data_IF_159316971356
#
_entry.id   IF_159316971356
#
_cell.length_a   1.000
_cell.length_b   1.000
_cell.length_c   1.000
_cell.angle_alpha   90.00
_cell.angle_beta   90.00
_cell.angle_gamma   90.00
#
_symmetry.space_group_name_H-M   'P 1'
#
loop_
_entity.id
_entity.type
_entity.pdbx_description
1 polymer ?
#
# COMPACT_ATOMS: atom_id res chain seq x y z
N UNK A 1 -7.23 38.74 -46.15
CA UNK A 1 -7.12 39.32 -44.72
C UNK A 1 -7.54 38.08 -43.54
N UNK A 2 -6.61 38.03 -42.86
CA UNK A 2 -6.46 37.11 -41.68
C UNK A 2 -7.27 35.80 -41.25
N UNK A 3 -6.77 34.49 -41.51
CA UNK A 3 -7.19 33.16 -41.21
C UNK A 3 -6.08 32.44 -40.64
N UNK A 4 -4.88 32.84 -39.98
CA UNK A 4 -3.83 32.39 -39.82
C UNK A 4 -3.79 32.43 -38.13
N UNK A 5 -5.15 32.55 -37.14
CA UNK A 5 -4.28 33.03 -36.07
C UNK A 5 -5.60 31.86 -35.11
N UNK A 6 -6.60 31.58 -35.88
CA UNK A 6 -7.64 30.75 -35.30
C UNK A 6 -7.35 29.22 -35.12
N UNK A 7 -6.65 28.68 -35.73
CA UNK A 7 -6.04 27.30 -35.88
C UNK A 7 -4.91 26.97 -34.96
N UNK A 8 -3.92 27.95 -34.42
CA UNK A 8 -2.93 27.69 -33.33
C UNK A 8 -3.51 27.63 -31.74
N UNK A 9 -4.72 27.98 -31.61
CA UNK A 9 -5.23 28.05 -30.48
C UNK A 9 -6.06 26.90 -30.51
N UNK A 10 -6.93 26.34 -31.25
CA UNK A 10 -7.63 25.45 -31.28
C UNK A 10 -7.19 23.87 -30.45
N UNK A 11 -5.63 23.72 -31.79
CA UNK A 11 -4.68 22.52 -31.68
C UNK A 11 -4.18 22.62 -30.06
N UNK A 12 -3.85 24.15 -29.15
CA UNK A 12 -3.49 23.92 -28.34
C UNK A 12 -4.38 23.39 -27.10
N UNK A 13 -5.47 23.77 -27.34
CA UNK A 13 -6.67 23.54 -26.21
C UNK A 13 -7.12 21.40 -26.93
N UNK A 14 -6.83 21.26 -27.83
CA UNK A 14 -7.07 19.81 -28.15
C UNK A 14 -5.77 19.16 -27.29
N UNK A 15 -4.62 19.25 -27.50
CA UNK A 15 -3.28 18.64 -26.70
C UNK A 15 -3.48 18.54 -25.42
N UNK A 16 -4.06 20.11 -25.00
CA UNK A 16 -4.26 19.80 -23.41
C UNK A 16 -5.31 18.93 -22.79
N UNK A 17 -6.43 18.66 -23.63
CA UNK A 17 -7.67 17.79 -23.29
C UNK A 17 -7.33 16.27 -23.66
N UNK A 18 -6.41 16.22 -24.80
CA UNK A 18 -5.83 14.85 -24.93
C UNK A 18 -4.88 14.09 -23.95
N UNK A 19 -4.26 15.30 -23.43
CA UNK A 19 -2.93 15.07 -22.39
C UNK A 19 -3.87 14.93 -20.99
N UNK A 20 -4.72 15.46 -21.09
CA UNK A 20 -6.15 15.56 -19.22
C UNK A 20 -7.09 14.82 -19.20
N UNK A 21 -6.63 13.56 -20.25
CA UNK A 21 -7.84 12.20 -20.13
C UNK A 21 -9.13 12.86 -19.86
N UNK A 22 -9.86 13.60 -21.07
CA UNK A 22 -10.90 14.37 -20.45
C UNK A 22 -12.24 13.37 -21.40
N UNK A 23 -12.51 12.09 -20.91
CA UNK A 23 -13.32 11.55 -21.64
C UNK A 23 -14.90 12.53 -20.68
N UNK A 24 -16.07 12.47 -21.52
CA UNK A 24 -17.26 13.46 -21.32
C UNK A 24 -18.34 11.82 -21.39
N UNK A 25 -18.17 11.27 -20.13
CA UNK A 25 -19.25 10.05 -19.72
C UNK A 25 -19.78 10.60 -18.07
N UNK A 26 -20.74 11.81 -17.92
CA UNK A 26 -21.33 11.72 -16.69
C UNK A 26 -20.76 12.44 -16.20
N UNK A 27 -20.81 13.94 -16.02
CA UNK A 27 -21.18 14.94 -14.79
C UNK A 27 -20.23 14.36 -13.61
N UNK A 28 -19.25 13.87 -13.39
CA UNK A 28 -18.09 13.60 -12.16
C UNK A 28 -16.95 13.66 -12.96
N UNK A 29 -15.86 15.01 -12.26
CA UNK A 29 -14.65 15.08 -12.74
C UNK A 29 -13.85 14.14 -11.74
N UNK A 30 -12.80 13.04 -12.15
CA UNK A 30 -12.42 12.47 -11.24
C UNK A 30 -10.81 12.92 -12.23
N UNK A 31 -9.59 12.95 -11.44
CA UNK A 31 -8.63 13.79 -11.76
C UNK A 31 -7.58 12.07 -11.00
N UNK A 32 -7.32 11.73 -12.89
CA UNK A 32 -6.36 10.88 -12.96
C UNK A 32 -4.88 11.44 -13.42
N UNK A 33 -4.17 11.13 -12.33
CA UNK A 33 -2.45 11.60 -12.55
C UNK A 33 -2.03 11.27 -13.67
N UNK A 34 -1.50 12.06 -14.94
CA UNK A 34 -0.46 11.42 -15.99
C UNK A 34 1.19 11.07 -15.01
N UNK A 35 1.17 9.76 -14.66
CA UNK A 35 2.34 9.65 -14.25
C UNK A 35 3.05 9.28 -15.33
N UNK A 36 4.53 9.91 -16.11
CA UNK A 36 5.51 9.57 -16.36
C UNK A 36 5.83 7.70 -17.34
N UNK A 37 5.64 7.98 -18.66
CA UNK A 37 5.89 7.05 -19.63
C UNK A 37 7.34 7.05 -19.53
N UNK A 38 7.94 5.75 -18.64
CA UNK A 38 9.36 5.63 -19.22
C UNK A 38 9.06 4.93 -21.06
N UNK A 39 10.28 5.34 -21.27
CA UNK A 39 10.56 5.20 -22.93
C UNK A 39 11.20 3.24 -23.15
N UNK A 40 11.11 2.78 -22.32
CA UNK A 40 11.42 1.26 -22.30
C UNK A 40 9.86 0.18 -22.22
N UNK A 41 8.89 0.83 -22.00
CA UNK A 41 7.68 0.10 -21.90
C UNK A 41 7.38 -0.74 -20.79
N UNK A 42 8.27 -0.59 -20.07
CA UNK A 42 7.99 -1.07 -18.63
C UNK A 42 6.85 -0.83 -17.98
N UNK A 43 5.93 -1.52 -17.58
CA UNK A 43 4.51 -1.62 -16.71
C UNK A 43 5.23 -0.80 -15.49
N UNK A 44 4.04 0.00 -15.25
CA UNK A 44 4.50 0.97 -14.16
C UNK A 44 4.03 0.04 -12.80
N UNK A 45 5.34 -0.14 -12.19
CA UNK A 45 5.68 -0.98 -11.03
C UNK A 45 4.24 -0.75 -9.97
N UNK A 46 2.99 -1.41 -9.82
CA UNK A 46 2.22 -0.66 -8.68
C UNK A 46 2.86 -1.15 -7.40
N UNK A 47 3.22 0.33 -6.83
CA UNK A 47 3.24 0.21 -5.24
C UNK A 47 3.00 -0.19 -4.44
N UNK A 48 1.56 -0.86 -4.41
CA UNK A 48 1.49 -1.50 -3.63
C UNK A 48 2.05 -2.90 -3.58
N UNK A 49 3.02 -3.19 -4.44
CA UNK A 49 3.48 -4.85 -4.88
C UNK A 49 4.16 -5.01 -3.52
N UNK A 50 5.16 -4.32 -2.87
CA UNK A 50 6.07 -4.70 -2.18
C UNK A 50 5.70 -3.62 -0.50
N UNK A 51 4.37 -4.06 -0.32
CA UNK A 51 3.95 -4.09 0.59
C UNK A 51 3.06 -5.02 1.90
N UNK A 52 3.24 -4.99 2.93
CA UNK A 52 2.21 -5.86 3.35
C UNK A 52 1.51 -5.07 4.50
N UNK A 53 0.49 -5.72 5.27
CA UNK A 53 -0.30 -5.37 5.92
C UNK A 53 -0.50 -6.10 7.13
N UNK A 54 -1.04 -5.55 8.37
CA UNK A 54 -1.00 -6.04 9.84
C UNK A 54 -2.41 -5.16 10.44
N UNK A 55 -3.08 -6.87 10.21
CA UNK A 55 -4.56 -6.05 10.91
C UNK A 55 -4.60 -6.97 12.10
N UNK A 56 -5.40 -6.95 13.34
CA UNK A 56 -5.92 -7.77 14.12
C UNK A 56 -7.67 -8.14 14.06
N UNK A 57 -7.79 -9.01 14.30
CA UNK A 57 -9.27 -9.54 14.84
C UNK A 57 -9.16 -10.69 15.83
N UNK A 58 -9.80 -9.76 16.75
CA UNK A 58 -10.16 -10.48 18.08
C UNK A 58 -8.84 -10.89 18.68
N UNK A 59 -8.47 -11.89 18.78
CA UNK A 59 -7.27 -12.96 19.41
C UNK A 59 -6.24 -12.97 18.25
N UNK A 60 -6.52 -12.72 17.05
CA UNK A 60 -5.76 -13.36 16.13
C UNK A 60 -5.33 -11.93 15.37
N UNK A 61 -3.83 -12.40 14.91
CA UNK A 61 -3.02 -10.84 14.05
C UNK A 61 -3.02 -11.65 12.70
N UNK A 62 -3.21 -10.92 11.89
CA UNK A 62 -2.76 -11.23 10.82
C UNK A 62 -2.26 -10.16 9.23
N UNK A 63 -0.83 -11.30 9.15
CA UNK A 63 0.40 -10.35 8.32
C UNK A 63 -0.15 -10.59 6.57
N UNK A 64 -0.36 -10.07 5.95
CA UNK A 64 -0.75 -10.06 4.71
C UNK A 64 0.08 -9.57 3.35
N UNK A 65 0.45 -10.56 2.13
CA UNK A 65 1.43 -9.80 1.42
C UNK A 65 0.96 -10.49 0.29
N UNK A 66 0.48 -9.33 -0.77
CA UNK A 66 0.26 -9.95 -1.89
C UNK A 66 -0.92 -11.32 -1.98
N UNK A 67 -1.23 -12.13 -2.03
CA UNK A 67 -2.08 -13.11 -2.20
C UNK A 67 -1.95 -13.74 -0.88
N UNK A 68 -0.96 -13.19 -0.30
CA UNK A 68 -0.59 -14.50 0.78
C UNK A 68 -1.13 -14.12 2.47
N UNK A 69 -1.88 -15.01 2.97
CA UNK A 69 -2.20 -13.84 4.66
C UNK A 69 -1.70 -15.25 5.42
N UNK A 70 -0.69 -14.48 6.57
CA UNK A 70 -0.07 -15.52 7.51
C UNK A 70 -1.08 -15.44 8.86
N UNK A 71 -1.66 -16.35 9.85
CA UNK A 71 -2.62 -15.76 10.96
C UNK A 71 -1.73 -16.05 12.05
N UNK A 72 -1.28 -15.55 13.07
CA UNK A 72 -1.00 -16.22 14.56
C UNK A 72 -1.85 -15.93 15.97
N UNK A 73 -1.84 -16.03 17.09
CA UNK A 73 -2.43 -16.17 18.01
C UNK A 73 -1.63 -14.91 18.84
N UNK A 74 -2.68 -13.40 18.55
CA UNK A 74 -2.09 -12.54 19.90
C UNK A 74 -3.03 -12.72 21.28
N UNK A 75 -2.82 -11.60 22.01
CA UNK A 75 -3.78 -11.30 23.23
C UNK A 75 -5.37 -11.03 23.17
N UNK A 76 -6.25 -11.25 23.59
CA UNK A 76 -7.44 -11.12 23.82
C UNK A 76 -7.68 -9.39 23.90
N UNK A 77 -7.11 -8.86 24.58
CA UNK A 77 -6.77 -7.89 25.17
C UNK A 77 -6.25 -6.67 24.10
N UNK A 78 -5.81 -7.30 22.99
CA UNK A 78 -5.47 -6.45 21.97
C UNK A 78 -6.60 -5.87 21.68
N UNK A 79 -6.75 -4.75 21.32
CA UNK A 79 -7.96 -3.90 20.62
C UNK A 79 -7.66 -3.63 19.26
N UNK A 80 -6.30 -3.08 18.72
CA UNK A 80 -5.82 -2.84 17.62
C UNK A 80 -4.54 -2.06 17.40
N UNK A 81 -3.76 -1.95 16.10
CA UNK A 81 -2.77 -1.37 15.67
C UNK A 81 -2.78 -0.07 15.39
N UNK A 82 -2.29 0.32 15.80
CA UNK A 82 -2.29 1.97 15.84
C UNK A 82 -1.33 2.30 13.92
N UNK A 83 0.13 1.91 14.29
CA UNK A 83 1.35 1.90 13.62
C UNK A 83 2.45 1.17 13.73
N UNK A 84 3.05 0.80 12.39
CA UNK A 84 4.09 0.26 12.12
C UNK A 84 5.49 1.16 12.81
N UNK A 85 6.39 1.00 13.78
CA UNK A 85 7.25 2.11 13.84
C UNK A 85 8.39 1.65 13.03
N UNK A 86 8.57 0.47 13.07
CA UNK A 86 9.73 -0.45 12.34
C UNK A 86 9.39 -1.40 11.80
N UNK A 87 10.43 -1.91 10.73
CA UNK A 87 10.01 -2.74 9.88
C UNK A 87 11.21 -3.36 9.70
N UNK A 88 12.05 -4.52 10.31
CA UNK A 88 13.57 -5.39 9.79
C UNK A 88 13.26 -6.76 9.36
N UNK A 89 13.14 -6.74 8.48
CA UNK A 89 12.96 -8.23 7.58
C UNK A 89 12.43 -9.29 8.60
N UNK A 90 11.23 -8.99 9.11
CA UNK A 90 10.73 -9.90 10.24
C UNK A 90 10.58 -9.80 11.42
N UNK A 91 11.23 -8.43 11.70
CA UNK A 91 10.82 -7.93 12.95
C UNK A 91 10.23 -6.59 12.74
N UNK A 92 9.11 -6.72 14.03
CA UNK A 92 8.00 -5.44 14.00
C UNK A 92 8.16 -5.21 14.92
N UNK A 93 8.39 -3.25 14.61
CA UNK A 93 7.88 -2.71 15.99
C UNK A 93 6.89 -2.25 15.81
N UNK A 94 5.87 -2.08 16.76
CA UNK A 94 4.21 -1.64 16.73
C UNK A 94 4.03 -1.07 17.75
N UNK A 95 2.89 0.09 17.59
CA UNK A 95 2.09 0.74 18.19
C UNK A 95 0.73 0.03 18.57
N UNK A 96 0.76 -0.87 19.87
CA UNK A 96 -0.80 -1.30 19.92
C UNK A 96 -1.45 -0.41 21.29
N UNK A 97 -3.04 -0.70 20.95
CA UNK A 97 -3.75 -0.67 21.74
C UNK A 97 -4.52 -1.45 22.73
N UNK A 98 -4.58 -1.81 24.14
CA UNK A 98 -4.95 -2.80 24.91
C UNK A 98 -6.25 -2.87 25.49
N UNK A 99 -7.18 -3.48 25.78
CA UNK A 99 -8.09 -3.43 26.35
C UNK A 99 -7.24 -3.34 27.92
N UNK A 100 -7.84 -1.77 29.03
CA UNK A 100 -7.28 -2.01 30.04
C UNK A 100 -5.97 -1.82 30.38
N UNK A 101 -5.01 -0.62 29.40
CA UNK A 101 -3.97 -0.22 29.27
C UNK A 101 -4.32 1.27 29.30
N UNK A 102 -3.51 2.19 29.95
CA UNK A 102 -3.76 3.37 30.28
C UNK A 102 -3.55 4.20 29.14
N UNK A 103 -2.70 3.61 28.62
CA UNK A 103 -2.37 4.08 26.95
C UNK A 103 -1.34 3.23 26.11
N UNK A 104 -1.33 3.61 24.29
CA UNK A 104 -1.01 2.45 23.33
C UNK A 104 0.15 2.26 23.96
N UNK A 105 1.01 1.05 23.85
CA UNK A 105 2.13 0.31 24.24
C UNK A 105 2.79 0.04 23.18
N UNK A 106 4.42 0.26 23.35
CA UNK A 106 5.17 -1.01 21.96
C UNK A 106 5.54 -2.17 21.90
N UNK A 107 4.80 -2.57 21.15
CA UNK A 107 4.77 -4.25 20.67
C UNK A 107 5.56 -4.60 19.78
N UNK A 108 6.49 -6.16 20.07
CA UNK A 108 7.77 -6.26 19.34
C UNK A 108 6.82 -7.82 18.64
N UNK A 109 7.04 -8.11 17.33
CA UNK A 109 6.36 -9.40 17.01
C UNK A 109 7.62 -9.39 16.00
N UNK A 110 8.17 -10.92 16.25
CA UNK A 110 8.68 -11.81 15.28
C UNK A 110 8.17 -12.80 14.18
N UNK A 111 8.23 -12.38 12.89
CA UNK A 111 7.57 -13.29 12.04
C UNK A 111 8.49 -14.35 11.45
N UNK A 112 9.65 -14.48 11.77
CA UNK A 112 10.83 -15.45 11.60
C UNK A 112 10.39 -16.89 12.06
N UNK A 113 10.14 -16.83 13.34
CA UNK A 113 9.50 -18.41 14.19
C UNK A 113 8.39 -18.71 13.55
N UNK A 114 7.36 -18.03 13.63
CA UNK A 114 5.86 -17.42 12.70
C UNK A 114 6.19 -18.55 11.47
N UNK A 115 6.63 -18.23 10.73
CA UNK A 115 7.11 -18.41 9.43
C UNK A 115 7.58 -20.10 9.50
N UNK A 116 8.62 -20.54 10.00
CA UNK A 116 9.12 -21.40 10.10
C UNK A 116 7.51 -22.40 10.45
N UNK A 117 7.25 -22.39 11.81
CA UNK A 117 6.29 -23.41 12.53
C UNK A 117 5.06 -23.56 11.32
N UNK A 118 4.75 -23.11 10.48
CA UNK A 118 4.32 -22.83 8.75
C UNK A 118 4.51 -23.62 7.88
N UNK A 119 5.88 -23.82 7.84
CA UNK A 119 6.99 -24.63 6.76
C UNK A 119 7.02 -23.70 5.63
N UNK A 120 7.20 -22.02 5.92
CA UNK A 120 7.70 -21.14 4.71
C UNK A 120 9.58 -20.83 4.65
N UNK A 121 9.94 -20.83 4.05
CA UNK A 121 11.27 -19.81 4.40
C UNK A 121 11.04 -18.70 4.13
N UNK A 122 11.52 -18.27 5.58
CA UNK A 122 11.33 -16.91 6.07
C UNK A 122 12.15 -15.68 4.96
N UNK A 123 13.33 -15.84 4.51
CA UNK A 123 14.38 -15.00 3.58
C UNK A 123 13.11 -14.84 2.29
N UNK A 124 12.68 -15.95 1.56
CA UNK A 124 12.05 -15.81 0.15
C UNK A 124 10.96 -15.23 0.75
N UNK A 125 9.74 -15.16 1.96
CA UNK A 125 8.93 -14.93 1.85
C UNK A 125 8.64 -13.50 2.39
N UNK A 126 9.68 -12.99 3.05
CA UNK A 126 9.87 -11.75 3.70
C UNK A 126 10.78 -10.67 3.01
N UNK A 127 11.96 -11.44 2.28
CA UNK A 127 12.70 -10.70 1.17
C UNK A 127 12.05 -9.79 0.27
N UNK A 128 10.62 -10.06 -0.66
CA UNK A 128 10.53 -9.11 -1.30
C UNK A 128 9.24 -7.64 -0.89
N UNK A 129 9.31 -7.65 0.89
CA UNK A 129 8.90 -6.84 1.32
C UNK A 129 9.60 -5.88 1.62
N UNK A 130 8.89 -4.48 1.08
CA UNK A 130 9.68 -3.35 1.11
C UNK A 130 9.22 -2.34 3.09
N UNK A 131 7.96 -2.28 3.01
CA UNK A 131 6.75 -1.77 4.17
C UNK A 131 5.73 -2.70 4.21
N UNK A 132 5.22 -2.00 6.06
CA UNK A 132 4.08 -2.90 6.73
C UNK A 132 3.24 -1.69 6.95
N UNK A 133 2.32 -2.04 6.62
CA UNK A 133 1.42 -1.07 7.13
C UNK A 133 0.32 -1.44 8.21
N UNK A 134 -0.65 -0.84 8.93
CA UNK A 134 -1.52 -1.06 9.93
C UNK A 134 -3.12 -1.03 8.84
N UNK A 135 -3.55 -2.13 8.48
CA UNK A 135 -4.88 -2.14 7.95
C UNK A 135 -5.81 -1.08 8.09
#
# INVERSE_FOLDING_TARGET
>A
MEYVWVWGVIAAALAIAFLAGLSSEAGRWVYFPIKEMRADGGAMEDEGKYRATLACDGRYTSFTFGDRTIRFRTSRALLRYIEVKEWDKGYLVVTAEYDGAAAPVEEYIDLVPILQDLYYDPQAFLGPIREVLVA
#
